data_IF_517851618486
#
_entry.id   IF_517851618486
#
_cell.length_a   1.000
_cell.length_b   1.000
_cell.length_c   1.000
_cell.angle_alpha   90.00
_cell.angle_beta   90.00
_cell.angle_gamma   90.00
#
_symmetry.space_group_name_H-M   'P 1'
#
loop_
_entity.id
_entity.type
_entity.pdbx_description
1 polymer ?
#
# COMPACT_ATOMS: atom_id res chain seq x y z
N UNK A 1 -26.55 5.87 -7.81
CA UNK A 1 -25.19 5.73 -7.97
C UNK A 1 -24.36 4.73 -7.38
N UNK A 2 -24.45 3.22 -7.84
CA UNK A 2 -24.01 2.52 -6.95
C UNK A 2 -22.38 2.42 -6.96
N UNK A 3 -21.51 1.80 -6.02
CA UNK A 3 -20.11 1.88 -5.70
C UNK A 3 -19.46 1.55 -6.77
N UNK A 4 -19.92 0.51 -7.63
CA UNK A 4 -18.89 0.00 -8.90
C UNK A 4 -19.13 1.24 -9.87
N UNK A 5 -20.23 2.14 -10.17
CA UNK A 5 -20.13 3.19 -10.76
C UNK A 5 -19.34 4.40 -10.49
N UNK A 6 -19.15 4.36 -9.25
CA UNK A 6 -17.96 5.66 -8.75
C UNK A 6 -16.91 4.95 -9.03
N UNK A 7 -16.05 3.58 -9.06
CA UNK A 7 -14.95 3.09 -8.63
C UNK A 7 -14.36 3.32 -10.24
N UNK A 8 -15.05 3.75 -11.27
CA UNK A 8 -14.03 4.36 -12.74
C UNK A 8 -13.09 4.67 -12.70
N UNK A 9 -12.12 4.40 -13.77
CA UNK A 9 -10.69 5.22 -13.22
C UNK A 9 -10.07 5.37 -11.95
N UNK A 10 -10.49 4.89 -11.13
CA UNK A 10 -10.41 4.83 -9.53
C UNK A 10 -9.17 3.51 -9.72
N UNK A 11 -8.24 3.58 -8.72
CA UNK A 11 -7.13 2.96 -8.32
C UNK A 11 -7.73 1.77 -7.39
N UNK A 12 -9.48 1.62 -6.81
CA UNK A 12 -10.08 0.62 -6.48
C UNK A 12 -11.06 -0.09 -7.51
N UNK A 13 -10.95 0.20 -8.51
CA UNK A 13 -12.19 -0.27 -9.63
C UNK A 13 -12.08 -1.65 -9.34
N UNK A 14 -10.45 -2.30 -9.61
CA UNK A 14 -11.15 -3.89 -9.42
C UNK A 14 -11.46 -4.08 -8.51
N UNK A 15 -11.28 -3.99 -7.32
CA UNK A 15 -12.00 -4.25 -6.36
C UNK A 15 -13.76 -4.11 -5.94
N UNK A 16 -13.69 -2.80 -6.51
CA UNK A 16 -15.51 -2.83 -7.08
C UNK A 16 -16.35 -3.37 -8.23
N UNK A 17 -15.18 -3.92 -9.15
CA UNK A 17 -15.30 -4.88 -10.23
C UNK A 17 -15.47 -6.51 -9.99
N UNK A 18 -14.35 -6.68 -9.49
CA UNK A 18 -14.17 -8.31 -9.13
C UNK A 18 -14.65 -9.24 -7.44
N UNK A 19 -15.33 -7.86 -6.82
CA UNK A 19 -15.97 -8.19 -5.75
C UNK A 19 -15.83 -8.65 -4.56
N UNK A 20 -14.67 -9.19 -4.35
CA UNK A 20 -14.20 -9.36 -3.49
C UNK A 20 -12.13 -9.76 -3.35
N UNK A 21 -11.82 -9.65 -2.23
CA UNK A 21 -10.44 -10.15 -1.88
C UNK A 21 -10.64 -11.11 -1.57
N UNK A 22 -10.41 -12.74 -2.28
CA UNK A 22 -10.25 -13.64 -2.37
C UNK A 22 -10.24 -14.25 -0.86
N UNK A 23 -11.31 -14.72 -0.21
CA UNK A 23 -11.39 -15.19 0.75
C UNK A 23 -10.56 -16.39 1.74
N UNK A 24 -10.07 -17.38 0.62
CA UNK A 24 -8.85 -17.99 1.24
C UNK A 24 -7.50 -17.85 0.92
N UNK A 25 -7.56 -16.79 0.83
CA UNK A 25 -5.68 -15.95 1.35
C UNK A 25 -5.89 -15.35 3.01
N UNK A 26 -4.88 -15.79 3.30
CA UNK A 26 -4.57 -15.56 4.40
C UNK A 26 -4.68 -14.60 4.95
N UNK A 27 -5.25 -13.87 5.71
CA UNK A 27 -5.52 -12.47 5.97
C UNK A 27 -4.63 -11.09 5.83
N UNK A 28 -3.22 -11.88 6.47
CA UNK A 28 -2.25 -10.91 6.29
C UNK A 28 -1.81 -10.46 4.89
N UNK A 29 -2.03 -11.59 3.64
CA UNK A 29 -1.96 -11.70 1.95
C UNK A 29 -3.24 -10.50 1.50
N UNK A 30 -4.33 -10.55 1.99
CA UNK A 30 -5.48 -10.06 1.70
C UNK A 30 -5.33 -8.61 2.13
N UNK A 31 -4.97 -8.25 3.57
CA UNK A 31 -4.62 -6.56 3.79
C UNK A 31 -3.20 -6.36 2.85
N UNK A 32 -2.40 -7.00 3.00
CA UNK A 32 -1.03 -6.01 1.79
C UNK A 32 -1.42 -6.11 0.46
N UNK A 33 -2.50 -7.21 -0.21
CA UNK A 33 -3.26 -7.02 -2.05
C UNK A 33 -3.78 -5.88 -1.10
N UNK A 34 -5.07 -5.28 -0.57
CA UNK A 34 -6.33 -4.55 -0.41
C UNK A 34 -5.52 -2.92 -0.36
N UNK A 35 -4.29 -3.34 0.53
CA UNK A 35 -3.45 -1.39 0.44
C UNK A 35 -2.59 -1.21 -0.50
N UNK A 36 -2.12 -2.15 -0.85
CA UNK A 36 -1.48 -2.06 -2.04
C UNK A 36 -2.53 -2.13 -3.69
N UNK A 37 -3.40 -2.27 -3.79
CA UNK A 37 -4.12 -2.32 -4.51
C UNK A 37 -4.88 -0.48 -4.93
N UNK A 38 -5.28 -0.47 -3.38
CA UNK A 38 -5.98 0.99 -3.51
C UNK A 38 -4.96 2.19 -3.24
N UNK A 39 -3.56 1.77 -2.99
CA UNK A 39 -2.60 3.11 -2.95
C UNK A 39 -2.79 3.40 -1.49
N UNK A 40 -3.81 2.78 -0.79
CA UNK A 40 -4.26 2.94 0.56
C UNK A 40 -2.76 2.63 2.02
N UNK A 41 -2.00 2.92 1.61
CA UNK A 41 -0.81 2.99 2.44
C UNK A 41 -0.02 4.22 2.90
N UNK A 42 -0.32 4.85 4.26
CA UNK A 42 0.21 6.27 4.45
C UNK A 42 0.64 5.95 6.13
N UNK A 43 1.24 5.25 6.14
CA UNK A 43 1.64 4.59 7.50
C UNK A 43 2.38 5.88 8.45
N UNK A 44 3.83 6.11 7.73
CA UNK A 44 4.34 7.01 8.04
C UNK A 44 3.91 8.78 8.06
N UNK A 45 3.13 8.72 7.10
CA UNK A 45 2.24 10.12 6.44
C UNK A 45 1.29 10.41 8.09
N UNK A 46 0.68 9.44 8.72
CA UNK A 46 0.17 9.36 9.45
C UNK A 46 1.00 9.66 11.15
N UNK A 47 1.79 8.55 11.01
CA UNK A 47 3.12 9.14 12.18
C UNK A 47 3.13 10.22 12.19
N UNK A 48 3.49 11.21 11.37
CA UNK A 48 3.93 12.61 11.08
C UNK A 48 2.74 13.85 11.58
N UNK A 49 1.55 13.03 11.27
CA UNK A 49 0.50 14.29 11.48
C UNK A 49 0.41 13.90 12.83
N UNK A 50 0.59 12.58 13.37
CA UNK A 50 0.57 12.65 14.82
C UNK A 50 1.46 12.66 15.91
N UNK A 51 2.50 13.60 15.25
CA UNK A 51 3.72 14.07 15.92
C UNK A 51 4.55 12.86 16.46
N UNK A 52 4.56 11.90 15.97
CA UNK A 52 4.89 10.56 16.35
C UNK A 52 6.42 10.44 15.24
N UNK A 53 6.43 11.13 14.17
CA UNK A 53 7.42 11.23 13.45
C UNK A 53 7.64 12.46 12.75
N UNK A 54 9.07 13.12 12.63
CA UNK A 54 9.57 14.21 12.73
C UNK A 54 9.34 14.24 10.92
N UNK A 55 9.28 13.54 10.03
CA UNK A 55 8.53 14.07 9.20
C UNK A 55 7.77 12.56 8.17
N UNK A 56 7.72 12.96 6.88
CA UNK A 56 6.73 12.20 5.90
C UNK A 56 7.72 11.59 5.35
N UNK A 57 8.79 11.52 5.38
CA UNK A 57 9.50 10.34 4.30
C UNK A 57 10.25 9.15 4.54
N UNK A 58 9.98 8.34 3.32
CA UNK A 58 10.15 6.85 3.60
C UNK A 58 11.29 6.40 4.31
N UNK A 59 11.13 5.69 5.37
CA UNK A 59 11.88 4.97 5.92
C UNK A 59 13.03 4.42 5.35
N UNK A 60 12.80 3.61 4.41
CA UNK A 60 13.57 2.43 3.88
C UNK A 60 14.35 3.51 2.90
N UNK A 61 14.06 4.17 1.88
CA UNK A 61 15.27 5.00 0.90
C UNK A 61 15.06 6.27 0.97
N UNK A 62 14.43 6.96 2.60
CA UNK A 62 14.87 8.10 2.43
C UNK A 62 14.79 9.73 1.67
N UNK A 63 13.65 9.52 0.42
CA UNK A 63 13.89 10.05 -0.11
C UNK A 63 12.53 10.94 -0.77
N UNK A 64 11.57 10.39 -0.57
CA UNK A 64 9.85 10.57 -0.98
C UNK A 64 9.08 10.59 0.09
N UNK A 65 8.40 11.44 0.05
CA UNK A 65 7.05 10.88 0.53
C UNK A 65 6.64 9.30 0.83
N UNK A 66 5.73 8.96 1.81
CA UNK A 66 6.06 7.32 1.70
C UNK A 66 4.47 7.37 1.75
N UNK A 67 3.49 7.37 0.94
CA UNK A 67 2.63 7.13 0.26
C UNK A 67 2.53 5.58 -0.36
N UNK A 68 0.90 5.09 -0.65
CA UNK A 68 0.75 4.02 -1.45
C UNK A 68 1.66 3.97 -2.91
N UNK A 69 1.93 4.77 -3.38
CA UNK A 69 2.33 4.85 -5.09
C UNK A 69 3.56 4.88 -5.00
N UNK A 70 4.32 5.35 -3.85
CA UNK A 70 5.83 5.03 -3.23
C UNK A 70 6.31 3.89 -3.06
N UNK A 71 5.15 3.30 -2.29
CA UNK A 71 5.54 2.25 -2.07
C UNK A 71 5.69 0.85 -2.64
N UNK A 72 5.11 1.06 -3.98
CA UNK A 72 5.54 0.15 -4.90
C UNK A 72 6.48 0.77 -5.80
N UNK A 73 7.29 1.82 -6.07
CA UNK A 73 8.07 2.19 -6.68
C UNK A 73 9.36 2.40 -5.81
N UNK A 74 9.45 2.05 -4.38
CA UNK A 74 10.42 2.69 -3.52
C UNK A 74 11.63 1.68 -4.18
N UNK A 75 12.69 2.17 -4.51
CA UNK A 75 13.86 1.60 -5.05
C UNK A 75 14.73 0.74 -3.52
N UNK A 76 13.97 1.61 -2.04
CA UNK A 76 14.79 0.50 -1.32
C UNK A 76 14.48 -0.86 -0.83
N UNK A 77 13.21 -1.09 -1.78
CA UNK A 77 12.51 -2.59 -1.87
C UNK A 77 12.96 -3.10 -3.42
N UNK A 78 14.05 -2.98 -3.94
CA UNK A 78 14.22 -3.28 -5.58
C UNK A 78 14.37 -4.97 -5.36
N UNK A 79 14.82 -5.44 -4.18
CA UNK A 79 14.99 -6.80 -4.45
C UNK A 79 13.53 -8.27 -4.42
N UNK A 80 12.25 -7.09 -3.98
CA UNK A 80 11.08 -7.41 -3.92
C UNK A 80 10.25 -6.98 -5.30
N UNK A 81 9.74 -7.71 -6.25
CA UNK A 81 9.51 -7.15 -7.76
C UNK A 81 8.17 -6.51 -7.31
N UNK A 82 7.96 -5.50 -7.87
CA UNK A 82 6.46 -4.93 -7.85
C UNK A 82 5.50 -5.73 -7.75
N UNK A 83 5.49 -6.83 -8.93
CA UNK A 83 4.46 -8.01 -8.94
C UNK A 83 4.29 -8.47 -7.50
N UNK A 84 5.21 -8.78 -6.77
CA UNK A 84 5.56 -9.75 -5.54
C UNK A 84 5.03 -8.83 -4.47
N UNK A 85 3.80 -8.15 -4.59
CA UNK A 85 2.77 -6.90 -3.88
C UNK A 85 2.90 -7.57 -2.36
N UNK A 86 2.70 -8.95 -2.00
CA UNK A 86 2.56 -9.61 -0.94
C UNK A 86 4.04 -9.30 -0.57
N UNK A 87 5.28 -9.76 -0.39
CA UNK A 87 6.53 -9.53 0.26
C UNK A 87 7.02 -8.65 -0.09
N UNK A 88 6.98 -7.70 -0.94
CA UNK A 88 7.24 -6.43 -1.19
C UNK A 88 6.71 -5.52 0.07
N UNK A 89 4.87 -5.67 0.31
CA UNK A 89 4.54 -5.28 1.19
C UNK A 89 5.14 -5.10 2.78
N UNK A 90 5.03 -6.90 2.82
CA UNK A 90 5.26 -7.43 4.10
C UNK A 90 7.02 -6.58 4.70
N UNK A 91 7.76 -6.50 4.08
CA UNK A 91 8.72 -6.21 4.23
C UNK A 91 9.36 -4.52 4.25
N UNK A 92 8.23 -3.99 3.90
CA UNK A 92 8.32 -2.34 3.65
C UNK A 92 7.94 -2.59 5.82
N UNK A 93 6.72 -3.31 5.80
CA UNK A 93 6.25 -2.86 7.81
C UNK A 93 7.31 -3.52 8.09
N UNK A 94 8.09 -4.39 7.82
CA UNK A 94 9.05 -4.93 8.62
C UNK A 94 10.12 -3.60 9.08
N UNK A 95 10.39 -3.23 7.94
CA UNK A 95 11.23 -1.66 8.09
C UNK A 95 11.08 -0.56 8.98
N UNK A 96 9.57 -0.35 8.52
CA UNK A 96 8.87 1.09 9.13
C UNK A 96 8.27 0.90 10.91
N UNK A 97 8.58 0.05 11.46
CA UNK A 97 7.88 -0.33 12.66
C UNK A 97 9.32 -0.81 13.72
#
# INVERSE_FOLDING_TARGET
>A
MTQKTKSFGMPWESLATVGQIPRHLERAKAVASFRLTTRLDFLRVYFHWLGVAANEACLICGHARMDGDHLLQCTGLDEYPADDIFSRYSEARRQMV
#
